data_IF_609272135828
#
_entry.id   IF_609272135828
#
_cell.length_a   1.000
_cell.length_b   1.000
_cell.length_c   1.000
_cell.angle_alpha   90.00
_cell.angle_beta   90.00
_cell.angle_gamma   90.00
#
_symmetry.space_group_name_H-M   'P 1'
#
loop_
_entity.id
_entity.type
_entity.pdbx_description
1 polymer ?
#
# COMPACT_ATOMS: atom_id res chain seq x y z
N UNK A 1 -7.53 -11.09 7.67
CA UNK A 1 -6.30 -10.73 8.04
C UNK A 1 -5.95 -8.96 7.93
N UNK A 2 -5.23 -8.57 8.65
CA UNK A 2 -5.03 -7.30 9.29
C UNK A 2 -3.48 -6.42 8.38
N UNK A 3 -4.13 -5.57 7.75
CA UNK A 3 -3.45 -4.69 7.36
C UNK A 3 -2.42 -3.63 7.99
N UNK A 4 -1.76 -3.03 7.80
CA UNK A 4 -1.16 -1.67 8.17
C UNK A 4 -1.13 -0.88 6.39
N UNK A 5 -1.83 0.71 6.29
CA UNK A 5 -2.00 1.20 5.68
C UNK A 5 -1.25 2.33 5.73
N UNK A 6 -0.12 3.05 4.87
CA UNK A 6 0.14 4.45 5.05
C UNK A 6 -0.35 5.11 3.72
N UNK A 7 -0.43 6.39 4.15
CA UNK A 7 -0.48 7.38 2.71
C UNK A 7 -2.10 7.08 1.75
N UNK A 8 -2.71 6.90 3.33
CA UNK A 8 -4.11 6.83 2.44
C UNK A 8 -4.95 7.45 2.09
N UNK A 9 -4.79 9.80 2.44
CA UNK A 9 -5.22 10.21 1.89
C UNK A 9 -4.63 10.70 0.40
N UNK A 10 -3.47 10.08 0.08
CA UNK A 10 -2.93 10.05 -1.08
C UNK A 10 -3.90 9.67 -2.64
N UNK A 11 -3.30 9.67 -3.56
CA UNK A 11 -4.30 9.43 -4.86
C UNK A 11 -4.21 7.59 -5.21
N UNK A 12 -3.07 7.42 -4.56
CA UNK A 12 -2.83 5.81 -4.73
C UNK A 12 -3.64 5.20 -3.49
N UNK A 13 -3.20 5.58 -2.62
CA UNK A 13 -3.65 4.90 -1.31
C UNK A 13 -4.76 5.16 -0.39
N UNK A 14 -5.50 6.08 -1.01
CA UNK A 14 -7.07 6.06 -1.19
C UNK A 14 -7.62 5.05 -2.22
N UNK A 15 -7.38 4.88 -2.99
CA UNK A 15 -7.47 3.66 -3.62
C UNK A 15 -7.49 2.49 -3.40
N UNK A 16 -5.78 2.26 -2.72
CA UNK A 16 -6.39 1.08 -1.95
C UNK A 16 -6.94 1.01 -1.01
N UNK A 17 -7.11 1.87 0.26
CA UNK A 17 -8.39 1.66 0.78
C UNK A 17 -9.39 1.57 0.67
N UNK A 18 -9.95 1.41 -0.36
CA UNK A 18 -11.31 1.52 -0.60
C UNK A 18 -11.18 -0.12 -1.00
N UNK A 19 -9.85 -0.62 -1.55
CA UNK A 19 -10.12 -1.69 -2.43
C UNK A 19 -9.97 -2.84 -0.95
N UNK A 20 -9.41 -2.41 0.08
CA UNK A 20 -9.09 -2.95 1.31
C UNK A 20 -10.09 -3.36 2.48
N UNK A 21 -11.51 -1.98 2.14
CA UNK A 21 -12.90 -2.15 2.49
C UNK A 21 -13.74 -2.83 1.95
N UNK A 22 -13.65 -3.23 1.22
CA UNK A 22 -14.07 -4.17 0.31
C UNK A 22 -14.24 -5.44 -0.09
N UNK A 23 -12.65 -6.10 0.44
CA UNK A 23 -12.56 -7.33 0.20
C UNK A 23 -12.33 -8.14 1.48
N UNK A 24 -13.19 -9.08 1.51
CA UNK A 24 -14.14 -9.80 2.55
C UNK A 24 -12.64 -10.61 3.66
N UNK A 25 -11.68 -10.88 2.73
CA UNK A 25 -10.77 -11.48 3.85
C UNK A 25 -9.84 -10.17 4.28
N UNK A 26 -9.82 -8.99 4.66
CA UNK A 26 -9.15 -8.45 5.00
C UNK A 26 -10.43 -7.75 6.20
N UNK A 27 -9.67 -8.18 7.60
CA UNK A 27 -10.62 -8.22 9.03
C UNK A 27 -10.92 -6.73 9.52
N UNK A 28 -9.54 -6.51 9.67
CA UNK A 28 -9.35 -4.90 10.09
C UNK A 28 -7.83 -4.77 9.41
N UNK A 29 -8.15 -3.10 9.33
CA UNK A 29 -7.31 -2.53 8.38
C UNK A 29 -6.97 -0.98 9.71
N UNK A 30 -5.42 -1.19 10.45
CA UNK A 30 -4.79 0.35 10.88
C UNK A 30 -4.31 0.95 9.66
N UNK A 31 -5.05 2.19 9.44
CA UNK A 31 -4.22 3.22 9.03
C UNK A 31 -3.51 4.33 9.78
N UNK A 32 -1.89 4.60 9.52
CA UNK A 32 -1.22 5.30 10.01
C UNK A 32 -1.37 6.53 8.88
N UNK A 33 -2.09 7.44 9.75
CA UNK A 33 -1.94 9.02 8.73
C UNK A 33 -1.40 10.01 9.62
N UNK A 34 -1.19 11.30 9.14
CA UNK A 34 -0.68 12.37 9.79
C UNK A 34 -2.03 13.57 10.46
N UNK A 35 -3.53 13.00 9.31
CA UNK A 35 -4.22 13.58 9.14
C UNK A 35 -5.41 12.13 9.15
N UNK A 36 -6.94 13.28 10.23
CA UNK A 36 -8.16 12.35 10.20
C UNK A 36 -8.74 11.78 8.82
N UNK A 37 -9.47 10.70 8.77
CA UNK A 37 -9.86 10.23 7.40
C UNK A 37 -11.40 10.77 7.76
N UNK A 38 -12.37 11.05 6.28
CA UNK A 38 -13.44 11.63 6.62
C UNK A 38 -14.40 10.49 6.18
N UNK A 39 -13.90 9.06 6.42
CA UNK A 39 -14.94 7.66 6.08
C UNK A 39 -14.30 6.75 7.45
N UNK A 40 -15.82 6.22 7.99
CA UNK A 40 -15.46 5.53 8.92
C UNK A 40 -15.91 4.27 8.50
N UNK A 41 -15.46 3.07 9.17
CA UNK A 41 -15.94 1.48 8.62
C UNK A 41 -15.55 0.89 10.38
N UNK A 42 -16.67 -0.31 10.01
CA UNK A 42 -16.24 -1.19 11.56
C UNK A 42 -14.87 -2.08 11.39
N UNK A 43 -13.94 -2.51 10.02
CA UNK A 43 -12.57 -2.79 9.73
C UNK A 43 -11.56 -2.02 10.21
N UNK A 44 -11.75 -0.50 10.40
CA UNK A 44 -11.14 0.85 10.00
C UNK A 44 -10.62 1.34 11.25
N UNK A 45 -9.15 1.14 11.71
CA UNK A 45 -8.84 2.18 12.93
C UNK A 45 -8.03 3.51 11.88
N UNK A 46 -8.24 4.20 12.76
CA UNK A 46 -6.80 5.28 12.04
C UNK A 46 -6.15 5.87 13.42
N UNK A 47 -4.48 5.92 13.30
CA UNK A 47 -3.82 6.23 14.10
C UNK A 47 -2.83 7.68 13.54
N UNK A 48 -3.20 8.63 14.20
CA UNK A 48 -2.96 9.45 14.17
C UNK A 48 -0.91 9.54 14.17
N UNK A 49 -0.28 9.38 13.16
CA UNK A 49 1.07 9.42 13.21
C UNK A 49 1.88 10.26 12.44
N UNK A 50 2.82 11.53 12.96
CA UNK A 50 3.42 12.52 11.85
C UNK A 50 4.64 12.53 11.69
N UNK A 51 5.51 11.25 12.20
CA UNK A 51 6.66 11.10 12.50
C UNK A 51 7.02 9.82 11.85
N UNK A 52 7.43 9.42 10.69
CA UNK A 52 7.21 8.22 10.30
C UNK A 52 9.04 7.88 10.51
N UNK A 53 9.61 9.03 11.04
CA UNK A 53 11.07 8.60 11.57
C UNK A 53 11.18 7.60 12.40
N UNK A 54 10.60 7.91 13.50
CA UNK A 54 10.13 7.16 14.87
C UNK A 54 8.63 6.43 15.22
N UNK A 55 9.31 5.09 15.83
CA UNK A 55 7.74 4.25 16.44
C UNK A 55 7.81 3.81 17.79
N UNK A 56 6.61 4.71 18.50
CA UNK A 56 6.94 4.60 19.74
C UNK A 56 6.30 3.23 20.40
N UNK A 57 6.52 3.00 21.67
CA UNK A 57 6.16 1.25 21.74
C UNK A 57 5.04 1.42 21.87
N UNK A 58 3.90 2.25 22.54
CA UNK A 58 2.19 1.86 21.82
C UNK A 58 2.44 1.94 20.70
N UNK A 59 2.51 2.78 19.60
CA UNK A 59 2.56 2.19 18.48
C UNK A 59 3.02 0.82 18.08
N UNK A 60 3.95 0.13 18.37
CA UNK A 60 4.21 -1.18 17.97
C UNK A 60 3.87 -1.90 18.47
N UNK A 61 3.33 -1.53 20.09
CA UNK A 61 2.18 -2.75 19.96
C UNK A 61 0.94 -3.06 19.64
N UNK A 62 0.62 -1.89 18.94
CA UNK A 62 -1.14 -1.78 18.34
C UNK A 62 -0.55 -2.29 16.68
N UNK A 63 0.44 -2.29 15.74
CA UNK A 63 1.04 -2.66 15.19
C UNK A 63 0.98 -4.26 15.11
N UNK A 64 1.78 -4.68 15.93
CA UNK A 64 2.31 -6.00 16.32
C UNK A 64 1.23 -7.07 15.31
N UNK A 65 0.49 -7.55 15.65
CA UNK A 65 -0.33 -8.76 15.27
C UNK A 65 -0.89 -8.51 13.31
N UNK A 66 -0.13 -7.42 12.76
CA UNK A 66 -0.21 -7.38 11.72
C UNK A 66 0.06 -8.28 10.62
N UNK A 67 -0.77 -8.50 9.71
CA UNK A 67 -0.02 -9.96 8.74
C UNK A 67 0.73 -9.12 7.24
N UNK A 68 -0.12 -8.01 6.99
CA UNK A 68 0.68 -7.21 5.97
C UNK A 68 1.11 -5.65 6.31
N UNK A 69 1.88 -4.49 5.70
CA UNK A 69 1.99 -3.59 5.45
C UNK A 69 1.35 -3.09 3.67
N UNK A 70 0.92 -2.35 3.90
CA UNK A 70 0.96 -1.76 2.58
C UNK A 70 1.46 -0.17 2.23
N UNK A 71 2.59 -0.04 1.73
CA UNK A 71 3.24 1.28 2.10
C UNK A 71 2.86 2.07 0.64
N UNK A 72 1.89 3.58 1.00
CA UNK A 72 1.57 4.06 0.26
C UNK A 72 2.11 5.62 0.09
N UNK A 73 2.93 5.73 1.23
CA UNK A 73 3.72 6.97 1.20
C UNK A 73 4.20 7.92 0.37
N UNK A 74 4.51 8.96 -0.14
CA UNK A 74 5.30 9.69 -1.14
C UNK A 74 5.07 11.13 -1.41
N UNK A 75 5.66 11.76 -1.73
CA UNK A 75 4.99 13.17 -2.57
C UNK A 75 5.81 13.36 -4.03
N UNK A 76 5.25 14.04 -4.82
CA UNK A 76 5.58 14.43 -6.01
C UNK A 76 7.08 15.02 -6.19
N UNK A 77 7.70 14.81 -7.01
CA UNK A 77 9.12 16.02 -6.87
C UNK A 77 8.60 16.91 -8.43
N UNK A 78 9.48 17.85 -8.28
CA UNK A 78 9.73 18.79 -7.36
C UNK A 78 9.25 19.45 -6.39
N UNK A 79 7.70 19.26 -6.34
CA UNK A 79 6.62 20.14 -5.30
C UNK A 79 7.30 20.72 -4.42
N UNK A 80 7.94 20.03 -3.66
CA UNK A 80 8.84 20.27 -2.14
C UNK A 80 10.12 20.84 -2.27
N UNK A 81 11.01 21.28 -0.93
CA UNK A 81 12.47 21.59 -1.10
C UNK A 81 13.18 19.86 -0.93
N UNK A 82 14.24 20.05 -1.82
CA UNK A 82 15.26 18.59 -1.48
C UNK A 82 15.02 17.84 -0.34
N UNK A 83 15.63 18.41 0.33
CA UNK A 83 15.70 18.00 1.61
C UNK A 83 14.12 16.77 2.09
N UNK A 84 12.85 17.23 2.09
CA UNK A 84 11.47 17.54 2.35
C UNK A 84 11.34 16.20 1.35
N UNK A 85 11.58 16.45 0.35
CA UNK A 85 11.58 15.67 -1.12
C UNK A 85 12.32 13.90 -0.65
N UNK A 86 13.42 13.93 -0.17
CA UNK A 86 14.09 13.34 0.46
C UNK A 86 13.80 12.49 1.64
N UNK A 87 13.41 13.25 2.45
CA UNK A 87 12.87 12.67 3.47
C UNK A 87 11.45 11.72 3.62
N UNK A 88 10.65 12.29 3.13
CA UNK A 88 9.08 11.53 2.67
C UNK A 88 9.78 10.44 1.30
N UNK A 89 10.09 10.41 0.40
CA UNK A 89 10.31 9.64 -0.69
C UNK A 89 11.31 8.39 -0.05
N UNK A 90 12.35 8.64 0.83
CA UNK A 90 13.53 7.50 1.03
C UNK A 90 13.41 7.28 2.70
N UNK A 91 13.66 8.29 3.71
CA UNK A 91 14.08 7.75 4.52
C UNK A 91 12.72 7.14 5.84
N UNK A 92 11.39 8.06 5.37
CA UNK A 92 9.98 7.13 5.88
C UNK A 92 10.26 5.67 4.94
N UNK A 93 9.87 5.75 4.04
CA UNK A 93 9.99 4.35 2.99
C UNK A 93 10.97 3.15 3.87
N UNK A 94 12.54 3.58 4.41
CA UNK A 94 13.11 2.57 4.31
C UNK A 94 13.15 2.56 6.21
N UNK A 95 12.96 3.29 6.82
CA UNK A 95 12.70 3.46 8.47
C UNK A 95 10.91 2.64 8.38
N UNK A 96 10.14 2.69 7.94
CA UNK A 96 8.58 2.28 7.97
C UNK A 96 8.93 0.21 7.76
N UNK A 97 9.86 0.24 6.65
CA UNK A 97 10.28 -1.29 6.00
C UNK A 97 10.89 -1.60 7.33
N UNK A 98 11.81 -1.17 7.95
CA UNK A 98 12.45 -1.80 9.26
C UNK A 98 11.95 -2.10 10.59
N UNK A 99 11.10 -0.79 10.75
CA UNK A 99 10.08 -1.49 12.21
C UNK A 99 8.95 -2.11 12.04
N UNK A 100 8.47 -2.12 10.66
CA UNK A 100 7.34 -3.20 10.52
C UNK A 100 8.39 -4.63 10.46
N UNK A 101 9.39 -5.12 9.43
CA UNK A 101 10.15 -5.61 9.66
C UNK A 101 10.34 -6.94 10.99
N UNK A 102 10.61 -5.47 11.70
CA UNK A 102 11.02 -5.81 13.08
C UNK A 102 10.01 -6.68 14.16
N UNK A 103 8.86 -5.20 13.24
CA UNK A 103 7.71 -5.98 14.72
C UNK A 103 7.06 -7.50 13.97
N UNK A 104 6.87 -7.82 12.72
CA UNK A 104 6.34 -8.72 12.20
C UNK A 104 7.62 -10.27 12.68
N UNK A 105 8.67 -9.20 12.20
CA UNK A 105 9.69 -10.71 12.66
C UNK A 105 10.03 -10.55 13.99
N UNK A 106 9.56 -10.43 15.22
CA UNK A 106 9.18 -10.06 16.50
C UNK A 106 8.32 -11.13 17.08
N UNK A 107 7.35 -11.33 16.32
CA UNK A 107 6.15 -12.05 16.12
C UNK A 107 6.04 -13.48 16.35
N UNK A 108 7.04 -13.87 14.43
CA UNK A 108 7.02 -14.73 13.93
C UNK A 108 8.51 -15.41 14.43
N UNK A 109 8.88 -15.20 15.29
CA UNK A 109 10.27 -15.70 15.84
C UNK A 109 8.91 -16.68 17.65
N UNK A 110 7.97 -16.04 18.20
CA UNK A 110 7.04 -16.19 18.86
C UNK A 110 6.08 -17.41 18.49
N UNK A 111 5.87 -17.69 17.25
CA UNK A 111 4.83 -18.66 16.25
C UNK A 111 6.26 -19.20 15.09
N UNK A 112 6.38 -20.18 14.74
CA UNK A 112 7.37 -20.77 13.98
C UNK A 112 7.05 -20.65 12.36
N UNK A 113 6.87 -19.09 12.08
CA UNK A 113 6.04 -18.71 10.92
C UNK A 113 7.15 -18.01 10.42
N UNK A 114 7.20 -18.37 8.76
CA UNK A 114 8.45 -17.80 7.87
C UNK A 114 8.42 -16.36 7.99
N UNK A 115 9.70 -15.32 7.57
CA UNK A 115 10.33 -14.44 7.90
C UNK A 115 9.16 -13.34 7.10
N UNK A 116 9.90 -12.12 7.02
CA UNK A 116 9.26 -11.08 6.51
C UNK A 116 9.11 -10.73 4.78
N UNK A 117 8.60 -10.90 4.35
CA UNK A 117 8.71 -10.77 2.61
C UNK A 117 8.49 -9.41 2.26
N UNK A 118 9.65 -8.76 1.48
CA UNK A 118 9.58 -7.43 0.57
C UNK A 118 8.98 -7.30 -0.65
N UNK A 119 7.98 -6.59 -1.22
CA UNK A 119 7.75 -6.38 -2.24
C UNK A 119 7.80 -5.24 -3.37
N UNK A 120 8.04 -4.39 -4.36
CA UNK A 120 8.43 -3.14 -4.40
C UNK A 120 7.66 -3.16 -6.02
N UNK A 121 6.32 -2.01 -5.91
CA UNK A 121 5.68 -2.21 -7.03
C UNK A 121 6.26 -0.97 -7.54
N UNK A 122 6.69 -1.32 -9.32
CA UNK A 122 7.03 -0.42 -10.36
C UNK A 122 6.06 -0.26 -11.43
N UNK A 123 4.80 0.43 -11.07
CA UNK A 123 4.07 0.63 -12.06
C UNK A 123 4.48 1.79 -13.30
N UNK A 124 4.12 1.55 -14.30
CA UNK A 124 4.10 2.64 -15.25
C UNK A 124 3.56 3.94 -15.14
N UNK A 125 3.13 4.67 -15.96
CA UNK A 125 2.28 6.06 -15.77
C UNK A 125 0.43 5.46 -14.95
N UNK A 126 0.43 6.04 -13.62
CA UNK A 126 -1.00 5.96 -13.56
C UNK A 126 -1.96 6.76 -13.48
N UNK A 127 -2.98 6.14 -14.33
CA UNK A 127 -4.00 6.85 -15.31
C UNK A 127 -5.33 6.63 -14.17
N UNK A 128 -6.42 7.44 -13.78
CA UNK A 128 -7.90 7.23 -13.24
C UNK A 128 -8.31 6.98 -14.44
N UNK A 129 -9.54 6.06 -13.98
CA UNK A 129 -10.94 5.58 -14.52
C UNK A 129 -11.47 6.30 -15.58
N UNK A 130 -11.46 6.66 -16.69
CA UNK A 130 -11.98 7.65 -17.82
C UNK A 130 -11.19 8.71 -17.96
N UNK A 131 -10.12 9.05 -17.43
CA UNK A 131 -8.79 9.68 -18.26
C UNK A 131 -8.74 9.33 -19.82
N UNK A 132 -9.49 10.28 -20.56
CA UNK A 132 -9.39 9.70 -22.12
C UNK A 132 -8.17 10.79 -22.65
N UNK A 133 -7.04 10.59 -21.80
CA UNK A 133 -5.96 10.78 -23.06
C UNK A 133 -5.65 9.89 -23.86
N UNK A 134 -5.98 10.62 -25.41
CA UNK A 134 -6.02 10.10 -26.56
C UNK A 134 -4.98 9.03 -26.60
N UNK A 135 -5.60 7.62 -27.19
CA UNK A 135 -4.79 6.75 -26.58
C UNK A 135 -3.48 6.30 -27.74
N UNK A 136 -2.89 6.87 -28.47
CA UNK A 136 -2.03 7.99 -29.29
C UNK A 136 -0.97 8.36 -28.52
N UNK A 137 -1.31 9.02 -27.49
CA UNK A 137 -0.55 9.82 -26.17
C UNK A 137 0.09 8.93 -25.33
N UNK A 138 -0.92 7.67 -25.07
CA UNK A 138 -0.57 6.59 -24.00
C UNK A 138 0.58 5.63 -25.04
N UNK A 139 0.48 5.91 -26.38
CA UNK A 139 1.71 4.76 -26.93
C UNK A 139 3.41 5.85 -26.65
N UNK A 140 2.93 6.95 -26.92
CA UNK A 140 4.37 7.94 -26.78
C UNK A 140 4.51 7.73 -25.46
N UNK A 141 4.03 8.05 -23.72
CA UNK A 141 4.59 8.21 -22.61
C UNK A 141 5.41 6.94 -21.96
N UNK A 142 4.86 5.77 -22.30
CA UNK A 142 5.27 4.07 -22.00
C UNK A 142 4.85 3.64 -21.62
N UNK A 143 4.94 2.12 -20.85
CA UNK A 143 4.10 1.87 -19.83
C UNK A 143 3.25 2.43 -18.95
N UNK A 144 2.03 2.20 -19.05
CA UNK A 144 0.88 2.57 -18.06
C UNK A 144 -0.30 1.77 -17.66
N UNK A 145 -0.75 2.24 -16.30
CA UNK A 145 -1.86 1.30 -15.62
C UNK A 145 -3.10 2.28 -14.96
N UNK A 146 -3.68 1.61 -14.95
CA UNK A 146 -5.02 2.12 -14.05
C UNK A 146 -4.98 2.32 -12.59
N UNK A 147 -5.77 3.29 -11.95
CA UNK A 147 -5.50 3.67 -10.62
C UNK A 147 -5.93 2.22 -9.75
N UNK A 148 -7.31 2.13 -10.30
CA UNK A 148 -8.18 0.82 -9.86
C UNK A 148 -6.97 -0.64 -9.72
N UNK A 149 -6.47 -1.50 -10.91
CA UNK A 149 -5.93 -2.13 -11.31
C UNK A 149 -4.62 -1.95 -10.55
N UNK A 150 -4.07 -0.97 -10.25
CA UNK A 150 -2.62 -0.87 -9.54
C UNK A 150 -3.08 -1.41 -7.50
N UNK A 151 -4.01 -0.66 -7.38
CA UNK A 151 -4.79 -0.67 -6.30
C UNK A 151 -5.23 -2.20 -5.97
N UNK A 152 -5.75 -2.62 -6.76
CA UNK A 152 -6.46 -3.96 -6.72
C UNK A 152 -4.58 -5.28 -6.36
N UNK A 153 -4.38 -5.01 -7.46
CA UNK A 153 -2.66 -5.90 -7.43
C UNK A 153 -2.19 -5.98 -6.39
N UNK A 154 -1.47 -4.68 -5.69
CA UNK A 154 -1.10 -3.95 -4.00
C UNK A 154 -2.19 -5.03 -3.36
N UNK A 155 -3.06 -4.91 -2.93
CA UNK A 155 -3.92 -5.94 -2.39
C UNK A 155 -4.23 -7.42 -2.42
N UNK A 156 -4.25 -7.62 -3.83
CA UNK A 156 -3.42 -9.15 -4.31
C UNK A 156 -2.58 -9.58 -3.54
N UNK A 157 -1.54 -8.60 -3.90
CA UNK A 157 -0.26 -9.23 -3.54
C UNK A 157 0.11 -9.29 -1.98
N UNK A 158 -0.42 -8.66 -1.25
CA UNK A 158 -0.65 -8.57 0.26
C UNK A 158 -1.12 -9.88 1.04
N UNK A 159 -1.73 -10.12 0.02
CA UNK A 159 -2.94 -11.41 -0.08
C UNK A 159 -2.28 -12.74 -0.04
N UNK A 160 -1.63 -12.72 -0.92
CA UNK A 160 -1.29 -14.07 -1.75
C UNK A 160 0.18 -14.25 -1.76
N UNK A 161 0.82 -12.81 -1.81
CA UNK A 161 2.27 -12.87 -1.96
C UNK A 161 2.70 -12.97 -3.17
N UNK A 162 3.94 -13.00 -3.42
CA UNK A 162 4.49 -12.70 -5.24
C UNK A 162 5.83 -13.62 -5.17
N UNK A 163 6.09 -14.54 -6.52
CA UNK A 163 6.99 -15.29 -6.57
C UNK A 163 8.37 -14.38 -6.62
N UNK A 164 8.23 -13.14 -6.51
CA UNK A 164 9.79 -12.42 -6.66
C UNK A 164 9.52 -10.80 -5.69
N UNK A 165 10.91 -10.52 -6.04
CA UNK A 165 10.56 -9.57 -5.01
C UNK A 165 10.06 -8.12 -5.75
N UNK A 166 9.85 -7.78 -6.94
CA UNK A 166 9.71 -6.43 -8.24
C UNK A 166 8.50 -6.92 -8.66
N UNK A 167 7.55 -5.86 -8.47
CA UNK A 167 6.20 -6.32 -9.12
C UNK A 167 6.22 -5.16 -10.66
N UNK A 168 7.12 -5.37 -11.39
CA UNK A 168 6.96 -4.36 -12.80
C UNK A 168 5.37 -4.48 -13.37
N UNK A 169 5.16 -2.92 -14.18
CA UNK A 169 3.87 -3.05 -14.62
C UNK A 169 3.40 -3.88 -15.50
N UNK A 170 3.84 -4.90 -16.02
CA UNK A 170 2.64 -5.89 -16.78
C UNK A 170 2.07 -6.75 -15.86
N UNK A 171 2.87 -7.08 -14.75
CA UNK A 171 2.72 -8.23 -13.14
C UNK A 171 1.77 -7.31 -12.40
N UNK A 172 1.65 -6.02 -12.87
CA UNK A 172 0.97 -5.36 -11.79
C UNK A 172 -0.92 -5.29 -12.11
N UNK A 173 -0.24 -5.26 -14.06
CA UNK A 173 -1.65 -5.60 -14.91
C UNK A 173 -2.49 -6.60 -14.08
N UNK A 174 -1.69 -7.54 -14.65
CA UNK A 174 -1.98 -8.86 -14.90
C UNK A 174 -3.05 -9.01 -13.21
N UNK A 175 -2.13 -8.90 -12.18
CA UNK A 175 -2.85 -9.17 -10.83
C UNK A 175 -3.57 -8.28 -10.77
N UNK A 176 -3.81 -6.88 -11.13
CA UNK A 176 -5.19 -6.14 -10.52
C UNK A 176 -6.21 -6.76 -11.22
N UNK A 177 -6.40 -7.40 -12.50
CA UNK A 177 -7.61 -8.01 -13.21
C UNK A 177 -7.62 -9.25 -12.33
N UNK A 178 -6.54 -10.01 -12.10
CA UNK A 178 -7.64 -11.12 -10.85
C UNK A 178 -8.27 -11.07 -9.96
N UNK A 179 -7.36 -9.64 -9.18
CA UNK A 179 -8.18 -9.15 -8.26
C UNK A 179 -9.57 -8.33 -8.06
N UNK A 180 -9.54 -8.16 -9.23
CA UNK A 180 -11.11 -7.58 -9.68
C UNK A 180 -12.53 -8.44 -10.13
N UNK A 181 -11.50 -9.49 -10.65
CA UNK A 181 -12.41 -10.96 -11.44
C UNK A 181 -12.60 -11.76 -9.19
N UNK A 182 -12.33 -11.38 -8.77
CA UNK A 182 -12.32 -12.66 -7.49
C UNK A 182 -13.21 -11.71 -6.45
N UNK A 183 -13.76 -10.82 -6.56
CA UNK A 183 -14.62 -9.53 -5.76
C UNK A 183 -16.19 -9.29 -6.45
N UNK A 184 -16.42 -10.02 -8.20
CA UNK A 184 -17.59 -9.69 -8.75
C UNK A 184 -18.21 -10.88 -8.99
N UNK A 185 -17.36 -12.27 -8.52
CA UNK A 185 -17.75 -13.19 -8.71
C UNK A 185 -19.12 -13.78 -7.48
N UNK A 186 -18.80 -12.99 -6.40
CA UNK A 186 -19.62 -13.02 -4.94
C UNK A 186 -20.74 -12.05 -5.14
N UNK A 187 -21.23 -12.12 -6.22
CA UNK A 187 -22.62 -11.30 -6.02
C UNK A 187 -23.66 -12.16 -6.32
#
# INVERSE_FOLDING_TARGET
MKVILTGSTGYIGNQVLLQCLANPSITSIIVLSRRDLKITDPKLKVILHEDFTTYPSELKTQLADADACIYCLGSNIPVKPPELNRRINFDYTITTARENSRIILQLGKENEGTGFEVFVARPGFVQEKGAVLKAWLIGLVGKSIFMPDLAASMVYVALHGYSGAILENEALIELGRKGALGSDSRS
#
